data_IF_336717588358
#
_entry.id   IF_336717588358
#
_cell.length_a   1.000
_cell.length_b   1.000
_cell.length_c   1.000
_cell.angle_alpha   90.00
_cell.angle_beta   90.00
_cell.angle_gamma   90.00
#
_symmetry.space_group_name_H-M   'P 1'
#
loop_
_entity.id
_entity.type
_entity.pdbx_description
1 polymer ?
#
# COMPACT_ATOMS: atom_id res chain seq x y z
N UNK A 1 -15.06 -17.66 1.62
CA UNK A 1 -14.23 -17.02 3.04
C UNK A 1 -15.39 -15.40 3.38
N UNK A 2 -15.74 -15.63 4.52
CA UNK A 2 -17.06 -14.41 4.96
C UNK A 2 -16.10 -13.62 4.79
N UNK A 3 -17.09 -12.02 4.28
CA UNK A 3 -15.81 -11.17 4.32
C UNK A 3 -15.88 -10.36 5.73
N UNK A 4 -16.87 -10.76 6.73
CA UNK A 4 -17.18 -10.04 7.91
C UNK A 4 -15.22 -10.32 8.63
N UNK A 5 -14.92 -11.98 8.53
CA UNK A 5 -14.08 -12.81 9.42
C UNK A 5 -13.30 -12.13 8.00
N UNK A 6 -12.65 -12.37 6.95
CA UNK A 6 -11.67 -11.54 6.56
C UNK A 6 -11.07 -10.39 6.86
N UNK A 7 -11.71 -9.67 6.74
CA UNK A 7 -12.13 -7.77 7.15
C UNK A 7 -11.59 -7.93 8.57
N UNK A 8 -12.15 -8.82 9.68
CA UNK A 8 -11.48 -8.31 10.88
C UNK A 8 -10.03 -9.27 11.22
N UNK A 9 -9.56 -10.40 10.59
CA UNK A 9 -8.36 -10.67 9.83
C UNK A 9 -7.41 -9.75 9.29
N UNK A 10 -7.73 -8.92 8.49
CA UNK A 10 -7.28 -8.17 7.66
C UNK A 10 -6.61 -6.91 8.77
N UNK A 11 -7.50 -6.56 9.67
CA UNK A 11 -7.60 -5.33 10.79
C UNK A 11 -6.71 -5.79 12.10
N UNK A 12 -7.01 -7.39 12.33
CA UNK A 12 -5.71 -7.39 13.17
C UNK A 12 -4.46 -7.51 12.60
N UNK A 13 -4.42 -8.17 11.44
CA UNK A 13 -2.98 -8.41 10.95
C UNK A 13 -2.33 -6.51 10.95
N UNK A 14 -2.92 -5.57 10.32
CA UNK A 14 -2.42 -4.42 10.37
C UNK A 14 -2.46 -3.85 11.82
N UNK A 15 -2.83 -4.13 12.40
CA UNK A 15 -2.89 -3.69 13.87
C UNK A 15 -1.75 -4.46 14.28
N UNK A 16 -1.66 -5.35 14.41
CA UNK A 16 0.02 -5.98 14.54
C UNK A 16 1.24 -5.20 14.20
N UNK A 17 1.12 -4.84 12.98
CA UNK A 17 2.26 -3.63 12.45
C UNK A 17 2.77 -2.70 13.11
N UNK A 18 1.61 -2.18 14.11
CA UNK A 18 2.16 -1.24 14.96
C UNK A 18 3.24 -1.26 15.96
N UNK A 19 3.84 -2.38 15.94
CA UNK A 19 4.63 -3.15 16.80
C UNK A 19 5.98 -2.44 16.34
N UNK A 20 5.86 -2.52 15.21
CA UNK A 20 7.12 -2.92 13.91
C UNK A 20 7.38 -1.07 13.77
N UNK A 21 6.17 -0.44 13.13
CA UNK A 21 6.03 0.48 12.50
C UNK A 21 6.32 1.62 13.81
N UNK A 22 5.98 1.66 15.07
CA UNK A 22 5.75 2.61 16.28
C UNK A 22 7.31 3.00 16.07
N UNK A 23 8.76 2.44 15.77
CA UNK A 23 10.05 2.70 15.97
C UNK A 23 10.27 3.97 15.03
N UNK A 24 9.39 3.94 13.96
CA UNK A 24 9.70 5.00 13.52
C UNK A 24 8.24 5.98 13.84
N UNK A 25 7.94 6.15 14.67
CA UNK A 25 6.62 6.94 14.92
C UNK A 25 5.38 6.69 14.48
N UNK A 26 5.28 5.98 13.44
CA UNK A 26 3.88 5.35 12.37
C UNK A 26 3.54 4.63 13.34
N UNK A 27 1.80 5.02 14.02
CA UNK A 27 0.91 4.00 14.50
C UNK A 27 -0.71 4.60 13.68
N UNK A 28 -0.90 3.50 13.62
CA UNK A 28 -2.71 3.84 12.94
C UNK A 28 -3.37 3.56 14.35
N UNK A 29 -4.37 4.19 14.28
CA UNK A 29 -6.01 3.67 14.75
C UNK A 29 -6.69 2.89 14.10
N UNK A 30 -7.50 2.14 14.80
CA UNK A 30 -8.24 1.20 14.48
C UNK A 30 -9.43 1.79 13.15
N UNK A 31 -9.60 2.92 13.20
CA UNK A 31 -10.48 3.63 12.82
C UNK A 31 -9.99 3.92 11.07
N UNK A 32 -8.79 4.24 10.99
CA UNK A 32 -7.50 4.15 10.12
C UNK A 32 -7.52 2.71 9.19
N UNK A 33 -7.52 1.77 10.31
CA UNK A 33 -7.06 0.66 9.94
C UNK A 33 -8.27 0.10 8.97
N UNK A 34 -9.93 0.27 9.46
CA UNK A 34 -10.62 -0.26 9.16
C UNK A 34 -10.86 0.92 7.61
N UNK A 35 -10.54 2.33 7.41
CA UNK A 35 -10.64 2.76 6.04
C UNK A 35 -9.66 2.63 5.33
N UNK A 36 -8.23 2.15 5.54
CA UNK A 36 -7.51 1.19 4.83
C UNK A 36 -7.94 -0.17 4.25
N UNK A 37 -8.79 -0.73 4.82
CA UNK A 37 -9.34 -1.88 4.54
C UNK A 37 -10.33 -1.86 3.92
N UNK A 38 -11.42 -1.16 3.80
CA UNK A 38 -12.60 -0.42 3.08
C UNK A 38 -12.15 0.21 1.91
N UNK A 39 -11.20 0.74 1.61
CA UNK A 39 -10.48 1.62 0.61
C UNK A 39 -10.17 0.30 -0.24
N UNK A 40 -9.00 -0.50 -0.07
CA UNK A 40 -8.91 -1.67 -0.43
C UNK A 40 -9.94 -2.46 -1.00
N UNK A 41 -10.75 -3.00 -0.14
CA UNK A 41 -11.86 -4.04 -0.89
C UNK A 41 -12.48 -3.06 -2.28
N UNK A 42 -12.66 -2.22 -2.05
CA UNK A 42 -13.48 -1.08 -3.38
C UNK A 42 -12.86 -1.47 -4.29
N UNK A 43 -11.23 -0.88 -4.44
CA UNK A 43 -10.26 -1.33 -5.50
C UNK A 43 -10.54 -2.76 -6.01
N UNK A 44 -10.41 -3.50 -4.94
CA UNK A 44 -10.19 -5.31 -6.02
C UNK A 44 -11.41 -5.38 -6.39
N UNK A 45 -12.85 -4.82 -5.91
CA UNK A 45 -14.07 -5.23 -6.40
C UNK A 45 -14.14 -4.64 -7.80
N UNK A 46 -13.25 -3.60 -8.37
CA UNK A 46 -13.46 -2.70 -9.14
C UNK A 46 -12.75 -3.63 -10.01
N UNK A 47 -11.82 -3.90 -9.65
CA UNK A 47 -10.82 -5.09 -10.51
C UNK A 47 -11.24 -6.68 -10.62
N UNK A 48 -12.20 -7.03 -10.05
CA UNK A 48 -12.48 -8.42 -9.75
C UNK A 48 -11.86 -9.21 -9.16
N UNK A 49 -10.93 -9.01 -7.80
CA UNK A 49 -10.26 -9.61 -7.45
C UNK A 49 -10.17 -9.67 -6.01
N UNK A 50 -9.80 -10.42 -5.51
CA UNK A 50 -10.48 -10.97 -3.82
C UNK A 50 -8.39 -11.41 -3.59
N UNK A 51 -8.21 -10.47 -2.23
CA UNK A 51 -7.02 -10.80 -1.51
C UNK A 51 -7.87 -11.37 0.14
N UNK A 52 -6.97 -12.48 0.49
CA UNK A 52 -7.10 -12.82 1.96
C UNK A 52 -6.56 -12.33 2.86
N UNK A 53 -7.17 -11.52 4.12
CA UNK A 53 -6.51 -10.72 5.22
C UNK A 53 -6.03 -9.61 4.60
N UNK A 54 -5.21 -8.88 4.81
CA UNK A 54 -4.35 -7.93 4.88
C UNK A 54 -4.08 -7.52 3.25
N UNK A 55 -3.32 -8.96 2.72
CA UNK A 55 -2.98 -9.32 1.37
C UNK A 55 -1.56 -7.98 1.52
N UNK A 56 -1.58 -7.09 0.14
CA UNK A 56 -0.41 -6.37 -0.05
C UNK A 56 0.00 -5.25 0.60
N UNK A 57 -1.13 -4.45 1.11
CA UNK A 57 -1.62 -3.77 1.87
C UNK A 57 -0.38 -4.15 3.38
N UNK A 58 -0.16 -4.85 3.88
CA UNK A 58 0.39 -5.47 5.16
C UNK A 58 2.10 -5.18 4.29
N UNK A 59 2.35 -5.73 3.03
CA UNK A 59 3.38 -5.36 2.70
C UNK A 59 4.20 -4.10 2.43
N UNK A 60 3.20 -3.12 1.98
CA UNK A 60 3.10 -1.68 2.23
C UNK A 60 3.83 -1.05 2.81
N UNK A 61 2.97 -1.27 3.95
CA UNK A 61 2.88 -0.32 5.24
C UNK A 61 4.42 -1.16 5.68
N UNK A 62 4.82 -2.57 5.49
CA UNK A 62 6.03 -2.63 6.18
C UNK A 62 7.29 -2.22 5.44
N UNK A 63 7.58 -2.22 3.99
CA UNK A 63 8.33 -2.16 2.94
C UNK A 63 8.40 -0.17 3.20
N UNK A 64 7.59 0.81 3.78
CA UNK A 64 7.55 2.37 3.51
C UNK A 64 7.87 2.78 4.68
N UNK A 65 7.50 2.29 5.92
CA UNK A 65 7.49 2.70 7.02
C UNK A 65 8.80 3.16 7.67
N UNK A 66 9.98 2.93 6.83
CA UNK A 66 11.27 3.43 7.39
C UNK A 66 11.43 4.38 6.09
N UNK A 67 10.77 5.31 5.28
CA UNK A 67 10.94 6.41 4.10
C UNK A 67 11.04 7.74 5.09
N UNK A 68 11.93 8.27 4.55
CA UNK A 68 12.31 9.73 5.07
C UNK A 68 10.92 10.89 4.80
N UNK A 69 10.48 10.06 3.94
CA UNK A 69 9.37 11.34 3.23
C UNK A 69 7.91 10.82 4.02
N UNK A 70 8.08 10.16 4.77
CA UNK A 70 6.68 9.65 5.64
C UNK A 70 7.14 9.87 6.78
N UNK A 71 6.06 10.60 7.73
CA UNK A 71 5.89 10.68 8.95
C UNK A 71 4.61 10.30 9.97
N UNK A 72 4.45 11.01 11.32
CA UNK A 72 3.21 10.75 11.51
C UNK A 72 1.93 11.60 11.25
N UNK A 73 2.33 12.55 10.65
CA UNK A 73 1.19 13.56 9.66
C UNK A 73 0.69 13.12 8.31
N UNK A 74 1.53 12.38 7.74
CA UNK A 74 1.10 12.26 6.61
C UNK A 74 1.05 10.61 5.93
N UNK A 75 1.25 9.72 7.55
CA UNK A 75 1.12 8.65 6.79
C UNK A 75 0.34 8.06 6.80
N UNK A 76 -1.17 7.63 7.18
CA UNK A 76 -2.40 7.36 6.58
C UNK A 76 -2.77 7.96 5.24
N UNK A 77 -2.50 9.47 5.46
CA UNK A 77 -2.61 10.09 3.60
C UNK A 77 -2.11 9.01 2.35
N UNK A 78 -0.50 8.85 2.95
CA UNK A 78 0.48 8.27 1.83
C UNK A 78 -0.13 6.66 1.64
N UNK A 79 -0.37 5.88 2.94
CA UNK A 79 -0.71 4.88 2.85
C UNK A 79 -2.15 4.61 1.96
N UNK A 80 -3.07 5.54 2.03
CA UNK A 80 -4.06 5.23 1.40
C UNK A 80 -4.00 5.63 -0.36
N UNK A 81 -2.70 6.37 -0.32
CA UNK A 81 -2.15 6.63 -2.34
C UNK A 81 -1.74 5.75 -2.35
N UNK A 82 -0.41 5.46 -1.73
CA UNK A 82 0.16 4.25 -2.14
C UNK A 82 -0.62 2.65 -2.52
N UNK A 83 -1.02 2.71 -1.64
CA UNK A 83 -2.42 1.54 -1.98
C UNK A 83 -3.12 1.34 -3.16
N UNK A 84 -3.79 2.82 -3.53
CA UNK A 84 -4.19 2.85 -4.75
C UNK A 84 -3.25 2.90 -6.10
N UNK A 85 -2.37 3.39 -5.74
CA UNK A 85 -1.03 3.67 -7.15
C UNK A 85 -0.67 1.90 -7.28
N UNK A 86 -0.31 0.94 -5.92
CA UNK A 86 0.24 -0.57 -5.54
C UNK A 86 -1.12 -1.11 -6.76
N UNK A 87 -2.21 -1.02 -6.64
CA UNK A 87 -3.33 -1.34 -7.78
C UNK A 87 -3.00 -0.91 -8.42
N UNK A 88 -2.97 0.13 -8.72
CA UNK A 88 -2.88 0.31 -10.68
C UNK A 88 -1.77 -0.06 -11.09
N UNK A 89 -0.83 -0.45 -10.59
CA UNK A 89 0.80 -0.94 -11.32
C UNK A 89 0.81 -2.01 -11.82
N UNK A 90 -0.08 -3.06 -10.54
CA UNK A 90 -0.30 -4.21 -10.49
C UNK A 90 -1.36 -4.78 -12.13
N UNK A 91 -2.78 -3.82 -12.34
CA UNK A 91 -3.55 -3.82 -13.17
C UNK A 91 -2.79 -3.26 -15.35
N UNK A 92 -2.31 -1.84 -14.54
CA UNK A 92 -1.14 -1.69 -15.91
C UNK A 92 -0.44 -2.46 -16.21
N UNK A 93 0.16 -3.66 -15.82
CA UNK A 93 1.54 -4.16 -16.06
C UNK A 93 0.88 -5.87 -16.31
N UNK A 94 -1.07 -5.59 -16.23
CA UNK A 94 -1.25 -7.30 -16.69
C UNK A 94 -0.91 -8.24 -15.74
N UNK A 95 0.09 -8.13 -14.29
CA UNK A 95 0.12 -9.09 -13.31
C UNK A 95 1.64 -9.87 -14.02
N UNK A 96 2.63 -8.73 -14.86
CA UNK A 96 3.88 -9.26 -15.14
C UNK A 96 5.00 -9.30 -13.98
N UNK A 97 4.98 -8.59 -13.16
CA UNK A 97 5.60 -8.57 -11.79
C UNK A 97 4.83 -9.33 -10.84
N UNK A 98 5.56 -9.65 -10.17
CA UNK A 98 5.05 -9.90 -8.62
C UNK A 98 4.84 -8.75 -7.33
N UNK A 99 3.73 -8.77 -6.64
CA UNK A 99 3.44 -7.92 -5.68
C UNK A 99 4.98 -7.29 -4.95
N UNK A 100 5.52 -8.00 -4.69
CA UNK A 100 6.94 -7.80 -4.31
C UNK A 100 7.54 -6.89 -4.72
N UNK A 101 8.11 -7.51 -6.05
CA UNK A 101 8.89 -6.45 -7.41
C UNK A 101 8.02 -5.23 -7.32
N UNK A 102 7.01 -5.56 -7.87
CA UNK A 102 5.95 -4.11 -7.84
C UNK A 102 6.09 -2.97 -6.69
N UNK A 103 6.13 -3.59 -5.41
CA UNK A 103 6.37 -2.65 -4.17
C UNK A 103 7.72 -2.13 -4.05
N UNK A 104 8.90 -2.98 -4.12
CA UNK A 104 9.80 -2.61 -3.91
C UNK A 104 10.45 -1.53 -5.06
N UNK A 105 9.71 -1.33 -6.97
CA UNK A 105 10.18 -0.90 -7.45
C UNK A 105 9.52 0.30 -6.62
N UNK A 106 8.56 0.50 -6.31
CA UNK A 106 7.41 1.84 -5.63
C UNK A 106 8.39 2.54 -5.06
N UNK A 107 9.04 1.87 -4.13
CA UNK A 107 9.83 2.24 -2.78
C UNK A 107 10.84 3.04 -3.01
N UNK A 108 11.82 2.35 -4.11
CA UNK A 108 12.91 3.31 -4.42
C UNK A 108 12.67 4.07 -5.08
N UNK A 109 11.51 4.25 -5.90
CA UNK A 109 11.41 5.38 -6.94
C UNK A 109 10.76 6.46 -5.96
N UNK A 110 9.67 6.46 -5.09
CA UNK A 110 9.57 7.40 -3.88
C UNK A 110 10.24 7.65 -3.19
N UNK A 111 11.62 7.04 -2.87
CA UNK A 111 12.53 7.64 -2.08
C UNK A 111 13.41 8.50 -3.02
N UNK A 112 13.99 8.22 -3.98
CA UNK A 112 15.07 8.24 -4.41
C UNK A 112 14.97 9.26 -5.95
N UNK A 113 13.30 8.71 -6.46
CA UNK A 113 13.01 9.43 -7.63
C UNK A 113 11.94 10.27 -7.56
N UNK A 114 11.19 10.10 -6.44
CA UNK A 114 10.22 11.07 -6.61
C UNK A 114 10.24 11.52 -5.26
N UNK A 115 10.89 11.90 -4.56
CA UNK A 115 11.34 12.49 -2.76
C UNK A 115 9.87 12.50 -2.30
N UNK A 116 9.05 11.38 -2.23
CA UNK A 116 8.04 11.74 -1.40
C UNK A 116 6.64 12.04 -2.30
N UNK A 117 6.88 12.25 -3.41
CA UNK A 117 5.58 12.49 -4.23
C UNK A 117 4.71 11.56 -5.07
N UNK A 118 3.64 11.01 -4.49
CA UNK A 118 3.19 9.93 -5.02
C UNK A 118 2.46 10.83 -6.21
N UNK A 119 2.61 11.66 -6.77
CA UNK A 119 1.74 12.26 -8.23
C UNK A 119 3.08 11.80 -8.93
N UNK A 120 4.27 12.01 -9.07
CA UNK A 120 5.37 11.92 -9.72
C UNK A 120 5.27 9.69 -10.15
N UNK A 121 5.30 9.19 -9.04
CA UNK A 121 5.43 7.61 -8.67
C UNK A 121 4.16 7.15 -9.55
N UNK A 122 2.79 7.77 -9.41
CA UNK A 122 1.47 6.78 -10.45
C UNK A 122 1.79 7.63 -11.54
N UNK A 123 2.47 8.69 -11.92
CA UNK A 123 2.81 9.07 -13.46
C UNK A 123 4.00 8.69 -14.06
N UNK A 124 4.84 9.63 -13.87
CA UNK A 124 6.23 9.20 -14.61
C UNK A 124 6.93 7.83 -14.41
N UNK A 125 6.75 7.34 -13.08
CA UNK A 125 7.61 6.21 -12.78
C UNK A 125 6.96 4.88 -13.45
N UNK A 126 5.47 4.54 -13.31
CA UNK A 126 5.07 3.52 -14.33
C UNK A 126 5.08 3.88 -15.51
N UNK A 127 4.97 4.78 -16.50
CA UNK A 127 5.20 4.96 -17.89
C UNK A 127 6.32 4.21 -17.91
N UNK A 128 7.45 5.15 -17.35
CA UNK A 128 8.67 4.51 -17.53
C UNK A 128 8.82 2.73 -17.24
N UNK A 129 8.06 2.56 -16.54
CA UNK A 129 8.12 0.89 -15.90
C UNK A 129 7.15 0.10 -17.27
N UNK A 130 5.91 0.48 -17.65
CA UNK A 130 5.65 0.03 -19.13
C UNK A 130 6.47 0.09 -19.85
N UNK A 131 6.99 1.09 -20.35
CA UNK A 131 8.16 0.58 -21.12
C UNK A 131 9.49 0.55 -21.72
N UNK A 132 9.52 -0.30 -20.59
CA UNK A 132 10.43 -1.07 -20.41
C UNK A 132 10.66 -2.60 -20.92
#
# INVERSE_FOLDING_TARGET
MNLIINNQLAVNEIYNLNKITERYGLVLSKKQITNLIKNRNIILKELGRIEIGSGALEEIIYEFCDSLYIDKTNYYNNLIELTRIFYLYQDELNNKLTDEQIIKYMKDNFDNICCGSVEILESECLDKLKNE
#
